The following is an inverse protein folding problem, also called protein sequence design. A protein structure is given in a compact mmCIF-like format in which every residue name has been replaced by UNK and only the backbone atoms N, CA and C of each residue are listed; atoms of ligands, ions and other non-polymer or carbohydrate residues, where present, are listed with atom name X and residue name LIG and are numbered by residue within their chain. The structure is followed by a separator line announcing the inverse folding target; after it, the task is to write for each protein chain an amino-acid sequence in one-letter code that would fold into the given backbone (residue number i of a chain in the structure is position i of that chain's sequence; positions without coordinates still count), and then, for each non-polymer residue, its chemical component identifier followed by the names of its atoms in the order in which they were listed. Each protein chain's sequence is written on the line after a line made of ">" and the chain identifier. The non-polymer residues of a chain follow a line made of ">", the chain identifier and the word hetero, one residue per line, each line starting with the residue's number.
data_IF_161900446297
#
_entry.id   IF_161900446297
#
_cell.length_a   1.000
_cell.length_b   1.000
_cell.length_c   1.000
_cell.angle_alpha   90.00
_cell.angle_beta   90.00
_cell.angle_gamma   90.00
#
_symmetry.space_group_name_H-M   'P 1'
#
loop_
_entity.id
_entity.type
_entity.pdbx_description
1 polymer ?
#
# COMPACT_ATOMS: atom_id res chain seq x y z
N UNK A 1 2.90 -9.99 -2.10
CA UNK A 1 3.48 -8.70 -1.51
C UNK A 1 4.15 -8.27 -3.41
N UNK A 2 5.53 -8.73 -3.40
CA UNK A 2 6.19 -8.31 -4.83
C UNK A 2 5.14 -8.46 -5.90
N UNK A 3 4.85 -9.66 -6.04
CA UNK A 3 4.24 -10.48 -7.36
C UNK A 3 2.86 -9.52 -7.72
N UNK A 4 2.16 -9.44 -6.96
CA UNK A 4 0.70 -9.26 -7.38
C UNK A 4 0.67 -7.45 -6.93
N UNK A 5 1.29 -7.17 -5.85
CA UNK A 5 0.96 -5.62 -5.72
C UNK A 5 2.24 -4.69 -5.93
N UNK A 6 2.92 -5.06 -6.66
CA UNK A 6 4.39 -4.77 -7.41
C UNK A 6 4.22 -4.68 -8.99
N UNK A 7 4.64 -5.99 -9.51
CA UNK A 7 5.26 -6.65 -10.50
C UNK A 7 4.12 -6.07 -11.61
N UNK A 8 3.48 -7.17 -11.14
CA UNK A 8 1.50 -7.08 -12.09
C UNK A 8 0.90 -5.69 -12.17
N UNK A 9 1.26 -5.09 -11.29
CA UNK A 9 0.97 -3.55 -11.59
C UNK A 9 1.43 -3.07 -12.35
N UNK A 10 3.00 -2.69 -11.83
CA UNK A 10 3.58 -1.74 -12.84
C UNK A 10 3.76 -2.33 -14.11
N UNK A 11 3.56 -3.68 -14.55
CA UNK A 11 3.44 -3.90 -15.99
C UNK A 11 2.17 -3.64 -16.66
N UNK A 12 1.11 -3.75 -15.76
CA UNK A 12 -0.44 -3.70 -16.28
C UNK A 12 -0.57 -2.05 -16.53
N UNK A 13 -0.10 -1.20 -15.45
CA UNK A 13 -0.53 0.34 -15.45
C UNK A 13 0.67 1.00 -17.00
N UNK A 14 1.90 0.27 -16.69
CA UNK A 14 2.98 0.46 -17.94
C UNK A 14 2.08 0.45 -18.50
N UNK A 15 1.93 -0.55 -18.90
CA UNK A 15 1.27 -0.86 -20.43
C UNK A 15 0.31 0.30 -20.64
N UNK A 16 -0.91 0.38 -19.76
CA UNK A 16 -1.88 1.71 -20.41
C UNK A 16 -1.81 2.82 -20.52
N UNK A 17 -0.68 3.03 -19.14
CA UNK A 17 -0.42 4.33 -19.15
C UNK A 17 0.76 4.80 -20.03
N UNK A 18 1.22 3.25 -21.20
CA UNK A 18 2.78 3.99 -22.32
C UNK A 18 3.97 4.11 -21.45
N UNK A 19 4.14 3.96 -20.21
CA UNK A 19 5.20 4.46 -19.71
C UNK A 19 6.93 2.85 -19.85
N UNK A 20 6.20 1.59 -20.17
CA UNK A 20 7.03 0.71 -21.06
C UNK A 20 7.75 1.32 -22.29
N UNK A 21 8.78 1.08 -22.53
CA UNK A 21 9.85 1.44 -23.59
C UNK A 21 9.36 0.60 -24.86
N UNK A 22 9.35 1.10 -26.03
CA UNK A 22 9.22 0.51 -27.14
C UNK A 22 10.17 0.47 -27.76
N UNK A 23 10.56 -0.86 -28.59
CA UNK A 23 11.48 -0.86 -29.76
C UNK A 23 11.16 -1.41 -31.11
N UNK A 24 11.72 -0.41 -31.53
CA UNK A 24 11.74 -0.68 -33.26
C UNK A 24 11.69 -1.86 -33.61
N UNK A 25 10.45 -2.67 -34.98
CA UNK A 25 9.75 -1.59 -35.15
C UNK A 25 8.34 -1.33 -34.36
N UNK A 26 8.61 -1.69 -33.24
CA UNK A 26 7.45 -1.46 -32.75
C UNK A 26 6.71 0.23 -32.47
N UNK A 27 5.33 0.63 -32.09
CA UNK A 27 5.20 2.13 -31.48
C UNK A 27 4.19 1.77 -30.61
N UNK A 28 4.14 3.29 -29.75
CA UNK A 28 3.54 3.26 -29.37
C UNK A 28 1.78 3.62 -29.34
N UNK A 29 1.87 3.90 -30.75
CA UNK A 29 0.63 4.60 -32.05
C UNK A 29 -0.06 3.04 -31.72
N UNK A 30 0.61 1.41 -31.96
CA UNK A 30 -0.36 1.02 -32.31
C UNK A 30 -0.78 0.07 -31.13
N UNK A 31 -0.64 0.23 -29.82
CA UNK A 31 -0.98 -0.04 -28.73
C UNK A 31 -2.60 0.53 -28.25
N UNK A 32 -3.34 -0.84 -28.49
CA UNK A 32 -4.82 -0.38 -28.00
C UNK A 32 -5.36 -0.13 -26.94
N UNK A 33 -4.72 -0.74 -26.07
CA UNK A 33 -4.61 -0.67 -24.90
C UNK A 33 -3.83 0.32 -24.23
N UNK A 34 -3.44 1.60 -24.76
CA UNK A 34 -2.89 2.71 -23.98
C UNK A 34 -3.33 3.94 -24.18
N UNK A 35 -4.61 3.51 -23.11
CA UNK A 35 -5.62 4.82 -22.98
C UNK A 35 -5.50 5.32 -21.81
N UNK A 36 -4.81 5.48 -20.71
CA UNK A 36 -4.21 6.08 -19.54
C UNK A 36 -4.12 7.47 -20.42
N UNK A 37 -4.20 8.60 -20.90
CA UNK A 37 -3.73 9.40 -21.68
C UNK A 37 -3.93 10.46 -21.19
N UNK A 38 -2.83 11.88 -20.60
CA UNK A 38 -3.57 13.10 -20.49
C UNK A 38 -4.67 13.18 -19.63
N UNK A 39 -5.55 14.37 -20.26
CA UNK A 39 -7.28 14.17 -19.22
C UNK A 39 -7.78 12.18 -18.57
N UNK A 40 -7.55 11.64 -19.46
CA UNK A 40 -8.30 10.16 -19.37
C UNK A 40 -7.72 10.21 -17.79
N UNK A 41 -6.33 9.96 -17.79
CA UNK A 41 -5.23 9.65 -16.48
C UNK A 41 -5.58 10.32 -15.34
N UNK A 42 -6.02 11.68 -15.42
CA UNK A 42 -6.07 12.79 -14.52
C UNK A 42 -7.55 12.65 -14.10
N UNK A 43 -8.41 12.12 -15.00
CA UNK A 43 -9.88 12.30 -14.45
C UNK A 43 -10.27 11.10 -13.88
N UNK A 44 -9.31 10.08 -14.33
CA UNK A 44 -9.23 8.37 -13.80
C UNK A 44 -8.88 8.68 -12.48
N UNK A 45 -7.78 9.20 -12.06
CA UNK A 45 -6.77 9.40 -10.52
C UNK A 45 -8.08 10.11 -9.66
N UNK A 46 -8.84 11.02 -10.34
CA UNK A 46 -9.80 12.02 -9.40
C UNK A 46 -10.51 11.14 -9.04
N UNK A 47 -11.32 10.30 -9.39
CA UNK A 47 -12.83 9.24 -9.30
C UNK A 47 -12.21 8.34 -8.56
N UNK A 48 -10.84 7.94 -8.70
CA UNK A 48 -10.01 6.93 -7.27
C UNK A 48 -10.12 7.91 -6.32
N UNK A 49 -9.90 8.97 -6.25
CA UNK A 49 -9.58 9.49 -5.02
C UNK A 49 -11.16 9.97 -4.24
N UNK A 50 -12.41 10.68 -5.62
CA UNK A 50 -13.50 10.20 -5.02
C UNK A 50 -14.17 8.90 -4.48
N UNK A 51 -13.82 7.47 -4.88
CA UNK A 51 -14.18 6.81 -4.55
C UNK A 51 -13.73 6.38 -3.22
N UNK A 52 -13.04 6.99 -2.49
CA UNK A 52 -12.58 6.77 -1.43
C UNK A 52 -13.72 7.11 -0.02
N UNK A 53 -14.17 7.93 -0.48
CA UNK A 53 -15.44 7.85 0.39
C UNK A 53 -16.53 6.97 0.58
N UNK A 54 -16.27 5.97 -0.36
CA UNK A 54 -17.76 5.00 -0.22
C UNK A 54 -16.73 3.90 0.24
N UNK A 55 -15.58 3.29 1.12
CA UNK A 55 -14.86 2.46 1.32
C UNK A 55 -14.93 2.41 2.86
N UNK A 56 -15.28 1.08 3.74
CA UNK A 56 -15.37 1.03 4.76
C UNK A 56 -14.11 1.13 5.22
N UNK A 57 -13.66 1.93 6.80
CA UNK A 57 -13.30 2.27 7.39
C UNK A 57 -12.18 1.47 7.83
N UNK A 58 -12.36 0.15 7.73
CA UNK A 58 -11.14 -1.08 7.81
C UNK A 58 -10.22 -0.96 6.62
N UNK A 59 -10.38 -0.08 5.73
CA UNK A 59 -9.55 -0.24 4.32
C UNK A 59 -8.98 1.36 4.70
N UNK A 60 -8.21 1.56 5.69
CA UNK A 60 -7.58 2.26 6.51
C UNK A 60 -7.13 3.43 5.55
N UNK A 61 -6.93 4.74 5.84
CA UNK A 61 -5.98 5.65 5.20
C UNK A 61 -6.92 6.31 3.97
N UNK A 62 -7.13 7.67 3.96
CA UNK A 62 -7.17 8.54 2.45
C UNK A 62 -6.20 8.10 1.76
N UNK A 63 -7.35 7.69 0.54
CA UNK A 63 -6.52 7.30 -0.66
C UNK A 63 -6.26 8.42 -1.65
N UNK A 64 -4.51 8.84 -2.34
CA UNK A 64 -4.22 9.26 -3.23
C UNK A 64 -4.57 9.26 -4.45
N UNK A 65 -4.75 9.91 -4.94
CA UNK A 65 -5.05 10.29 -6.59
C UNK A 65 -3.96 9.71 -6.85
N UNK A 66 -3.87 8.88 -7.43
CA UNK A 66 -2.67 8.07 -8.09
C UNK A 66 -2.02 8.83 -9.81
N UNK A 67 -2.39 9.72 -10.18
CA UNK A 67 -2.09 10.56 -11.22
C UNK A 67 -1.77 11.56 -10.58
N UNK A 68 -1.38 11.88 -9.43
CA UNK A 68 -0.61 12.98 -8.65
C UNK A 68 0.60 12.06 -7.88
N UNK A 69 0.30 10.78 -7.29
CA UNK A 69 1.18 10.21 -6.26
C UNK A 69 1.83 8.75 -6.90
N UNK A 70 1.69 8.20 -7.91
CA UNK A 70 2.19 6.88 -8.26
C UNK A 70 3.89 6.54 -8.29
N UNK A 71 4.16 7.83 -8.51
CA UNK A 71 5.91 8.20 -9.03
C UNK A 71 6.23 8.52 -7.54
N UNK A 72 5.66 9.25 -6.18
CA UNK A 72 5.90 9.80 -5.19
C UNK A 72 5.47 9.27 -3.86
N UNK A 73 5.48 7.81 -3.69
CA UNK A 73 5.56 6.33 -2.49
C UNK A 73 4.26 6.21 -2.69
N UNK A 74 3.53 6.07 -3.86
CA UNK A 74 2.15 4.85 -3.58
C UNK A 74 2.24 3.35 -3.14
N UNK A 75 1.24 3.42 -2.56
CA UNK A 75 2.04 1.63 -1.26
C UNK A 75 1.68 0.74 -1.74
N UNK A 76 2.19 -0.37 -2.02
CA UNK A 76 1.42 -1.65 -2.02
C UNK A 76 0.09 -2.13 -1.63
N UNK A 77 -0.26 -1.21 -0.76
CA UNK A 77 -1.64 -1.65 -0.60
C UNK A 77 -2.87 -1.00 -1.34
N UNK A 78 -2.39 0.59 -1.28
CA UNK A 78 -3.53 1.50 -2.32
C UNK A 78 -3.01 0.65 -3.62
N UNK A 79 -2.29 -0.07 -4.45
CA UNK A 79 -2.58 -0.31 -5.72
C UNK A 79 -3.21 -1.88 -5.12
N UNK A 80 -2.92 -2.68 -4.23
CA UNK A 80 -3.71 -3.58 -4.42
C UNK A 80 -5.48 -3.27 -4.29
N UNK A 81 -5.64 -2.34 -3.49
CA UNK A 81 -7.52 -1.64 -3.75
C UNK A 81 -7.77 -1.23 -4.89
N UNK A 82 -6.68 -0.62 -5.55
CA UNK A 82 -7.01 0.11 -6.48
C UNK A 82 -7.31 -0.69 -7.30
N UNK A 83 -6.27 -2.00 -7.85
CA UNK A 83 -5.99 -2.48 -9.05
C UNK A 83 -7.41 -4.12 -8.88
N UNK A 84 -7.37 -4.30 -7.87
CA UNK A 84 -7.82 -6.06 -7.59
C UNK A 84 -9.47 -5.00 -7.23
N UNK A 85 -9.63 -4.51 -5.93
CA UNK A 85 -11.15 -4.13 -5.44
C UNK A 85 -11.81 -3.09 -6.50
N UNK A 86 -10.90 -1.77 -7.14
CA UNK A 86 -11.61 -0.87 -7.73
C UNK A 86 -11.82 -0.63 -8.92
N UNK A 87 -10.74 -1.27 -9.94
CA UNK A 87 -10.17 -1.55 -11.45
C UNK A 87 -11.06 -2.04 -11.45
N UNK A 88 -12.03 -3.15 -11.66
CA UNK A 88 -12.80 -3.99 -12.35
C UNK A 88 -13.59 -2.80 -12.97
N UNK A 89 -14.73 -2.09 -11.65
CA UNK A 89 -15.52 -0.90 -12.04
C UNK A 89 -14.75 0.14 -13.17
N UNK A 90 -14.19 0.56 -12.59
CA UNK A 90 -13.58 1.91 -12.99
C UNK A 90 -12.88 1.85 -13.95
N UNK A 91 -12.24 1.04 -14.34
CA UNK A 91 -11.83 1.10 -15.78
C UNK A 91 -12.31 0.21 -17.02
N UNK A 92 -13.79 0.04 -16.51
CA UNK A 92 -14.76 -1.09 -17.62
C UNK A 92 -15.24 0.04 -19.00
N UNK A 93 -15.13 1.26 -18.68
CA UNK A 93 -15.82 2.56 -19.71
C UNK A 93 -13.94 3.00 -20.31
N UNK A 94 -12.99 2.30 -19.91
CA UNK A 94 -11.24 3.28 -20.40
C UNK A 94 -11.01 2.18 -21.07
N UNK A 95 -10.62 0.67 -20.39
CA UNK A 95 -10.45 -0.38 -21.33
C UNK A 95 -11.05 -0.98 -22.55
N UNK A 96 -10.39 -0.92 -23.42
CA UNK A 96 -11.38 -2.10 -24.55
C UNK A 96 -11.82 -3.22 -23.90
N UNK A 97 -13.24 -3.50 -24.53
CA UNK A 97 -13.30 -4.80 -24.19
C UNK A 97 -12.72 -6.26 -24.13
N UNK A 98 -11.86 -6.57 -24.86
CA UNK A 98 -10.79 -7.32 -24.64
C UNK A 98 -10.14 -7.51 -23.54
N UNK A 99 -9.65 -6.26 -23.00
CA UNK A 99 -7.99 -5.74 -22.33
C UNK A 99 -9.22 -6.05 -21.30
N UNK A 100 -10.26 -5.65 -20.58
CA UNK A 100 -10.90 -5.39 -19.93
C UNK A 100 -11.52 -6.56 -19.12
N UNK A 101 -11.69 -7.49 -20.31
CA UNK A 101 -12.33 -9.24 -19.95
C UNK A 101 -10.98 -9.62 -19.42
N UNK A 102 -10.30 -9.80 -19.97
CA UNK A 102 -8.43 -10.79 -19.64
C UNK A 102 -8.15 -10.25 -18.09
N UNK A 103 -8.03 -8.51 -18.08
CA UNK A 103 -7.67 -7.84 -16.66
C UNK A 103 -8.63 -8.44 -15.71
N UNK A 104 -9.96 -8.42 -15.94
CA UNK A 104 -11.15 -9.31 -14.91
C UNK A 104 -10.62 -11.01 -14.95
N UNK A 105 -10.01 -11.45 -15.58
CA UNK A 105 -9.99 -13.01 -14.81
C UNK A 105 -8.49 -12.99 -13.89
N UNK A 106 -7.81 -11.81 -14.08
CA UNK A 106 -6.63 -12.00 -13.68
C UNK A 106 -7.24 -11.35 -11.71
N UNK A 107 -7.95 -10.49 -11.67
CA UNK A 107 -8.73 -9.64 -10.73
C UNK A 107 -9.24 -11.02 -9.95
N UNK A 108 -10.06 -11.81 -10.25
CA UNK A 108 -11.09 -12.75 -9.89
C UNK A 108 -10.15 -13.88 -9.48
N UNK A 109 -8.86 -13.81 -10.27
CA UNK A 109 -8.32 -15.51 -10.27
C UNK A 109 -7.89 -14.77 -8.76
N UNK A 110 -6.70 -13.84 -8.78
CA UNK A 110 -6.02 -13.13 -7.27
C UNK A 110 -7.17 -13.31 -6.35
N UNK A 111 -8.10 -12.43 -6.37
CA UNK A 111 -8.88 -12.64 -5.16
C UNK A 111 -10.09 -13.78 -4.79
N UNK A 112 -10.04 -15.17 -5.96
CA UNK A 112 -10.05 -16.07 -5.14
C UNK A 112 -8.81 -16.63 -4.25
N UNK A 113 -7.81 -16.86 -4.74
CA UNK A 113 -6.81 -17.37 -4.34
C UNK A 113 -5.81 -16.47 -3.41
N UNK A 114 -6.51 -15.56 -3.26
CA UNK A 114 -5.72 -14.44 -1.71
C UNK A 114 -6.36 -14.63 -0.47
N UNK A 115 -7.64 -15.50 -0.54
CA UNK A 115 -8.81 -15.40 0.51
C UNK A 115 -8.03 -15.30 1.61
N UNK A 116 -7.98 -14.80 2.89
CA UNK A 116 -7.37 -15.23 4.32
C UNK A 116 -7.59 -16.23 5.02
N UNK A 117 -8.80 -16.74 5.08
CA UNK A 117 -9.37 -17.80 5.66
C UNK A 117 -8.83 -19.07 5.55
N UNK A 118 -9.89 -19.21 4.41
CA UNK A 118 -9.74 -20.11 3.61
C UNK A 118 -10.30 -20.50 2.00
N UNK A 119 -9.85 -21.16 1.60
CA UNK A 119 -9.45 -21.58 -0.24
C UNK A 119 -10.30 -22.78 -0.31
N UNK A 120 -11.56 -22.90 -0.79
CA UNK A 120 -12.34 -24.24 -1.45
C UNK A 120 -11.50 -24.82 -2.39
N UNK A 121 -11.70 -26.08 -2.49
CA UNK A 121 -11.30 -26.92 -3.69
C UNK A 121 -11.68 -26.07 -5.34
N UNK A 122 -13.12 -26.28 -5.01
CA UNK A 122 -13.63 -25.61 -6.00
C UNK A 122 -13.32 -23.77 -6.62
N UNK A 123 -12.89 -22.71 -5.81
CA UNK A 123 -12.32 -21.95 -6.28
C UNK A 123 -11.07 -21.95 -6.55
N UNK A 124 -10.33 -22.97 -6.17
CA UNK A 124 -8.57 -23.10 -6.13
C UNK A 124 -8.33 -23.51 -7.67
N UNK A 125 -9.81 -24.41 -8.01
CA UNK A 125 -9.61 -24.81 -9.43
C UNK A 125 -10.31 -23.85 -10.42
N UNK A 126 -10.99 -22.84 -10.61
CA UNK A 126 -11.42 -22.08 -10.77
C UNK A 126 -10.20 -20.63 -10.76
N UNK A 127 -9.62 -20.16 -9.70
CA UNK A 127 -8.99 -19.78 -9.71
C UNK A 127 -7.55 -19.84 -10.42
N UNK A 128 -7.60 -21.18 -10.59
CA UNK A 128 -6.45 -21.80 -11.55
C UNK A 128 -6.58 -21.49 -13.29
N UNK A 129 -7.95 -22.12 -13.68
CA UNK A 129 -8.58 -21.81 -14.47
C UNK A 129 -7.97 -20.37 -15.21
N UNK A 130 -8.55 -19.55 -14.09
CA UNK A 130 -8.48 -18.27 -14.76
C UNK A 130 -7.33 -17.61 -14.84
N UNK A 131 -6.34 -17.67 -14.37
CA UNK A 131 -4.86 -17.51 -14.28
C UNK A 131 -4.28 -17.74 -15.24
N UNK A 132 -4.49 -19.13 -15.59
CA UNK A 132 -3.64 -19.95 -16.76
C UNK A 132 -4.63 -19.23 -18.09
N UNK A 133 -5.95 -18.89 -18.25
CA UNK A 133 -6.65 -17.92 -19.00
C UNK A 133 -5.78 -16.74 -19.53
N UNK A 134 -5.60 -15.98 -18.31
CA UNK A 134 -5.12 -14.93 -18.49
C UNK A 134 -3.89 -14.49 -18.67
N UNK A 135 -2.70 -15.89 -18.59
CA UNK A 135 -1.43 -15.37 -19.07
C UNK A 135 -1.60 -15.69 -20.61
N UNK A 136 -2.44 -16.85 -21.06
CA UNK A 136 -2.23 -17.01 -22.35
C UNK A 136 -3.06 -15.97 -22.99
N UNK A 137 -4.13 -15.57 -22.78
CA UNK A 137 -4.92 -14.43 -23.24
C UNK A 137 -3.84 -13.04 -23.45
N UNK A 138 -3.03 -12.77 -22.57
CA UNK A 138 -1.99 -11.78 -22.10
C UNK A 138 -0.85 -11.76 -23.77
N UNK A 139 -0.51 -13.37 -23.45
CA UNK A 139 0.44 -13.27 -24.67
C UNK A 139 -0.42 -13.08 -26.15
N UNK A 140 -1.30 -13.48 -26.40
CA UNK A 140 -2.59 -13.21 -27.56
C UNK A 140 -2.87 -11.46 -27.64
N UNK A 141 -2.70 -11.01 -26.60
CA UNK A 141 -3.47 -9.59 -26.65
C UNK A 141 -2.22 -8.61 -26.82
N UNK A 142 -1.10 -9.10 -25.38
CA UNK A 142 -0.10 -7.25 -25.63
C UNK A 142 1.01 -7.53 -26.52
N UNK A 143 1.20 -8.68 -26.23
CA UNK A 143 2.82 -9.60 -26.83
C UNK A 143 2.45 -9.92 -28.18
N UNK A 144 1.52 -10.46 -28.89
CA UNK A 144 1.35 -10.48 -30.07
C UNK A 144 2.27 -11.68 -30.89
N UNK A 145 2.98 -12.38 -30.03
CA UNK A 145 4.12 -13.18 -30.63
C UNK A 145 5.10 -12.35 -31.55
N UNK A 146 5.25 -11.18 -31.11
CA UNK A 146 6.30 -10.07 -32.08
C UNK A 146 7.40 -10.07 -30.93
N UNK A 147 8.45 -10.24 -31.34
CA UNK A 147 10.30 -10.42 -30.66
C UNK A 147 10.11 -8.71 -30.41
N UNK A 148 9.76 -7.66 -31.06
CA UNK A 148 9.97 -6.24 -30.19
C UNK A 148 9.85 -6.34 -29.11
N UNK A 149 8.30 -7.33 -28.84
CA UNK A 149 7.31 -7.48 -27.55
C UNK A 149 7.56 -8.12 -26.21
N UNK A 150 8.68 -8.97 -26.92
CA UNK A 150 9.29 -9.32 -25.84
C UNK A 150 9.35 -9.69 -24.41
N UNK A 151 10.02 -8.08 -24.25
CA UNK A 151 9.96 -7.53 -22.84
C UNK A 151 8.84 -7.28 -22.37
N UNK A 152 7.42 -7.62 -22.94
CA UNK A 152 6.00 -7.57 -22.00
C UNK A 152 5.79 -9.05 -21.24
N UNK A 153 6.72 -9.71 -22.00
CA UNK A 153 6.77 -11.06 -20.81
C UNK A 153 7.01 -11.40 -19.84
N UNK A 154 7.09 -10.62 -18.72
CA UNK A 154 8.03 -10.42 -17.43
C UNK A 154 7.59 -11.90 -16.79
N UNK A 155 9.06 -12.37 -15.76
CA UNK A 155 8.55 -13.26 -15.08
C UNK A 155 7.39 -13.10 -14.39
N UNK A 156 7.06 -12.01 -13.65
CA UNK A 156 5.69 -11.98 -12.80
C UNK A 156 4.22 -12.74 -13.41
N UNK A 157 4.21 -12.30 -14.29
CA UNK A 157 3.48 -12.68 -15.40
C UNK A 157 3.26 -14.37 -15.42
N UNK A 158 4.30 -14.60 -15.71
CA UNK A 158 4.41 -16.68 -15.56
C UNK A 158 4.35 -16.74 -14.49
N UNK A 159 4.87 -16.38 -13.00
CA UNK A 159 4.56 -16.54 -11.91
C UNK A 159 3.14 -16.69 -11.18
N UNK A 160 2.49 -16.36 -11.66
CA UNK A 160 0.86 -15.98 -11.57
C UNK A 160 0.01 -17.64 -12.14
N UNK A 161 1.11 -18.69 -13.28
CA UNK A 161 0.31 -20.03 -12.60
C UNK A 161 0.57 -20.74 -11.92
N UNK A 162 1.94 -20.44 -10.97
CA UNK A 162 2.49 -21.06 -9.99
C UNK A 162 1.60 -20.69 -8.40
N UNK A 163 0.77 -19.88 -8.56
CA UNK A 163 0.35 -19.56 -7.26
C UNK A 163 -0.34 -20.64 -6.52
N UNK A 164 -1.49 -21.07 -7.32
CA UNK A 164 -2.37 -22.55 -7.22
C UNK A 164 -1.49 -23.52 -6.37
N UNK A 165 -0.56 -24.24 -7.50
CA UNK A 165 0.32 -25.25 -6.75
C UNK A 165 1.24 -25.10 -5.46
N UNK A 166 1.62 -23.90 -5.66
CA UNK A 166 2.41 -22.87 -4.48
C UNK A 166 1.00 -22.97 -3.38
N UNK A 167 -0.19 -22.77 -3.38
CA UNK A 167 -1.35 -22.73 -2.46
C UNK A 167 -1.58 -23.85 -2.03
N UNK A 168 -1.57 -25.28 -2.75
CA UNK A 168 -1.32 -26.59 -1.91
C UNK A 168 -0.21 -26.84 -1.64
N UNK A 169 1.05 -26.58 -1.76
CA UNK A 169 2.05 -27.03 -1.56
C UNK A 169 2.65 -26.35 0.09
N UNK A 170 2.20 -25.74 0.47
CA UNK A 170 2.58 -24.49 1.47
C UNK A 170 1.59 -23.64 2.11
N UNK A 171 0.20 -23.97 1.74
CA UNK A 171 -0.79 -22.61 2.58
C UNK A 171 -0.65 -21.11 1.02
N UNK A 172 -2.09 -20.81 1.35
CA UNK A 172 -2.04 -19.47 0.49
C UNK A 172 -1.25 -18.26 0.68
N UNK A 173 -0.41 -17.66 -0.47
CA UNK A 173 0.48 -16.30 -0.38
C UNK A 173 0.31 -15.33 1.07
N UNK A 174 -0.39 -15.24 1.28
CA UNK A 174 -0.96 -14.56 2.73
C UNK A 174 0.20 -15.42 3.62
N UNK A 175 -0.04 -16.68 3.46
CA UNK A 175 0.59 -17.30 5.18
C UNK A 175 2.19 -16.93 5.14
N UNK A 176 2.71 -17.23 3.91
CA UNK A 176 3.94 -16.87 3.26
C UNK A 176 4.66 -15.13 2.74
N UNK A 177 3.98 -14.49 2.84
CA UNK A 177 3.95 -12.99 2.66
C UNK A 177 5.31 -12.41 3.37
N UNK A 178 5.88 -11.29 2.41
CA UNK A 178 7.19 -10.65 2.78
C UNK A 178 6.98 -9.37 3.67
N UNK A 179 5.55 -9.45 3.91
CA UNK A 179 4.89 -7.91 4.76
C UNK A 179 6.26 -8.12 6.50
N UNK A 180 5.47 -8.90 6.91
CA UNK A 180 6.08 -8.87 8.27
C UNK A 180 7.54 -9.26 8.42
N UNK A 181 8.54 -9.87 7.55
CA UNK A 181 9.71 -9.59 7.17
C UNK A 181 10.19 -8.30 6.92
N UNK A 182 9.55 -7.32 6.22
CA UNK A 182 9.68 -6.17 5.31
C UNK A 182 9.42 -5.33 6.32
N UNK A 183 8.29 -5.64 7.49
CA UNK A 183 8.11 -4.58 9.12
C UNK A 183 8.78 -4.79 9.85
N UNK A 184 9.56 -5.52 9.96
CA UNK A 184 10.40 -6.42 10.61
C UNK A 184 12.29 -5.46 10.37
N UNK A 185 12.26 -5.38 9.57
CA UNK A 185 13.00 -4.97 8.95
C UNK A 185 13.70 -3.25 8.50
N UNK A 186 12.41 -3.03 8.52
CA UNK A 186 11.96 -1.03 8.22
C UNK A 186 12.04 -0.91 10.52
N UNK A 187 11.81 -1.82 11.17
CA UNK A 187 11.43 -1.75 12.65
C UNK A 187 13.24 -1.83 12.98
N UNK A 188 13.73 -2.89 12.71
CA UNK A 188 15.21 -2.95 12.70
C UNK A 188 15.91 -1.58 12.35
N UNK A 189 16.14 -1.24 11.23
CA UNK A 189 16.39 0.00 10.44
C UNK A 189 16.16 1.11 11.45
N UNK A 190 15.34 1.58 12.39
CA UNK A 190 14.87 2.47 12.81
C UNK A 190 16.14 2.55 13.84
N UNK A 191 16.10 1.13 14.71
CA UNK A 191 16.96 1.28 15.66
C UNK A 191 18.59 1.04 15.50
N UNK A 192 18.74 1.55 14.78
CA UNK A 192 20.15 1.75 14.14
C UNK A 192 20.55 2.73 14.79
N UNK A 193 21.47 2.97 16.30
CA UNK A 193 22.03 3.83 16.65
C UNK A 193 23.19 4.28 16.53
N UNK A 194 23.63 3.24 16.12
CA UNK A 194 25.36 3.52 16.04
C UNK A 194 26.27 3.23 14.91
N UNK A 195 27.02 4.33 13.89
CA UNK A 195 27.60 4.29 12.84
C UNK A 195 29.06 3.00 12.82
N UNK A 196 29.54 2.91 14.02
CA UNK A 196 30.88 2.36 13.84
C UNK A 196 30.94 0.83 14.32
N UNK A 197 29.52 0.19 14.76
CA UNK A 197 29.04 -1.39 14.44
C UNK A 197 27.80 -1.57 14.52
N UNK A 198 27.18 -1.47 13.12
CA UNK A 198 25.57 -1.47 13.33
C UNK A 198 25.49 -3.08 12.63
N UNK A 199 26.25 -3.83 12.66
CA UNK A 199 25.88 -5.02 12.70
C UNK A 199 25.87 -5.94 13.76
N UNK A 200 27.06 -5.40 14.63
CA UNK A 200 26.37 -6.17 16.35
C UNK A 200 25.64 -5.24 16.96
N UNK A 201 24.95 -4.43 16.78
CA UNK A 201 24.04 -3.94 17.42
C UNK A 201 23.09 -3.69 17.05
N UNK A 202 22.48 -3.97 15.60
CA UNK A 202 21.06 -4.67 15.50
C UNK A 202 20.93 -5.84 15.58
N UNK A 203 22.14 -6.68 15.74
CA UNK A 203 22.02 -7.90 16.03
C UNK A 203 21.57 -8.76 18.08
N UNK A 204 22.05 -7.22 18.42
CA UNK A 204 21.91 -7.34 20.40
C UNK A 204 19.93 -6.67 20.34
N UNK A 205 19.95 -5.95 19.39
CA UNK A 205 18.24 -5.36 19.42
C UNK A 205 17.36 -6.32 18.84
N UNK A 206 18.00 -6.90 17.57
CA UNK A 206 17.28 -8.04 17.40
C UNK A 206 16.87 -9.47 18.48
N UNK A 207 17.98 -9.81 19.14
CA UNK A 207 17.58 -10.61 20.57
C UNK A 207 17.35 -9.56 21.63
N UNK A 208 16.90 -8.67 21.81
CA UNK A 208 16.05 -8.16 22.78
C UNK A 208 14.79 -8.13 22.89
N UNK A 209 14.35 -7.51 21.08
CA UNK A 209 13.22 -7.56 20.78
C UNK A 209 12.58 -9.04 20.65
N UNK A 210 12.91 -10.33 20.07
CA UNK A 210 12.66 -11.39 20.52
C UNK A 210 12.95 -12.26 21.90
N UNK A 211 13.48 -11.80 23.14
CA UNK A 211 13.41 -11.94 24.42
C UNK A 211 11.67 -11.47 25.06
N UNK A 212 11.83 -10.16 24.50
CA UNK A 212 10.56 -8.79 25.56
C UNK A 212 9.31 -9.82 24.77
N UNK A 213 9.16 -10.12 23.41
CA UNK A 213 8.20 -11.11 22.55
C UNK A 213 7.66 -12.42 23.26
N UNK A 214 9.01 -12.83 23.42
CA UNK A 214 8.87 -14.05 24.61
C UNK A 214 8.58 -13.80 25.82
N UNK A 215 8.62 -13.18 26.28
CA UNK A 215 8.40 -12.62 27.78
C UNK A 215 6.45 -12.43 27.71
N UNK A 216 6.17 -11.27 27.01
CA UNK A 216 4.65 -11.01 26.95
C UNK A 216 4.32 -12.36 26.33
N UNK A 217 4.21 -12.82 25.66
CA UNK A 217 3.80 -14.10 25.02
C UNK A 217 3.54 -15.02 26.06
N UNK A 218 4.74 -15.53 27.27
CA UNK A 218 4.38 -16.08 28.66
C UNK A 218 4.14 -15.70 29.30
N UNK A 219 4.11 -14.40 29.88
CA UNK A 219 3.17 -13.73 30.71
C UNK A 219 2.37 -12.39 30.43
N UNK A 220 1.41 -12.87 29.64
CA UNK A 220 0.35 -11.55 29.20
C UNK A 220 0.12 -10.34 29.79
N UNK A 221 0.48 -10.84 31.40
CA UNK A 221 -0.03 -10.03 32.30
C UNK A 221 0.69 -8.44 32.39
N UNK A 222 2.12 -9.11 31.83
CA UNK A 222 3.22 -7.68 32.23
C UNK A 222 3.26 -6.86 30.85
N UNK A 223 2.95 -5.47 30.41
CA UNK A 223 2.80 -4.66 29.65
C UNK A 223 4.17 -3.90 29.72
N UNK A 224 4.97 -4.63 28.70
CA UNK A 224 6.48 -4.13 28.33
C UNK A 224 6.58 -3.51 27.15
N UNK A 225 5.40 -2.76 26.63
CA UNK A 225 5.15 -1.41 25.87
C UNK A 225 5.37 -0.66 27.50
N UNK A 226 6.16 0.58 26.92
CA UNK A 226 6.25 1.46 27.98
C UNK A 226 4.99 1.94 28.06
N UNK A 227 4.12 2.57 29.56
CA UNK A 227 2.90 3.36 29.18
C UNK A 227 3.20 4.42 27.66
N UNK A 228 3.27 4.02 26.21
CA UNK A 228 2.64 5.25 25.55
C UNK A 228 1.20 5.78 26.32
N UNK A 229 1.00 6.67 26.68
CA UNK A 229 0.56 7.76 27.19
C UNK A 229 -0.99 7.55 26.10
N UNK A 230 -1.07 6.24 26.04
CA UNK A 230 -2.84 5.51 25.33
C UNK A 230 -3.51 5.23 26.60
N UNK A 231 -3.69 5.17 27.94
CA UNK A 231 -3.89 5.25 28.68
C UNK A 231 -3.91 6.60 29.60
N UNK A 232 -3.18 7.62 29.21
CA UNK A 232 -3.13 9.02 29.69
C UNK A 232 -3.67 9.84 29.05
N UNK A 233 -4.55 10.41 29.14
CA UNK A 233 -5.36 11.56 28.12
C UNK A 233 -4.03 12.78 27.74
N UNK A 234 -3.98 12.64 26.41
CA UNK A 234 -3.09 13.86 26.34
C UNK A 234 -3.27 14.86 26.86
N UNK A 235 -2.00 15.83 27.22
CA UNK A 235 -2.02 16.45 28.38
C UNK A 235 -3.35 17.64 28.27
N UNK A 236 -3.54 18.21 27.04
CA UNK A 236 -5.15 18.99 26.75
C UNK A 236 -6.13 18.52 26.59
N UNK A 237 -5.99 17.28 27.05
CA UNK A 237 -7.55 16.26 26.16
C UNK A 237 -8.45 16.70 27.51
N UNK A 238 -9.89 16.71 27.11
CA UNK A 238 -10.34 16.94 27.89
C UNK A 238 -12.28 16.30 27.69
N UNK A 239 -12.44 15.27 28.52
CA UNK A 239 -13.03 14.43 28.59
C UNK A 239 -14.94 15.14 28.67
N UNK A 240 -15.75 14.56 27.67
CA UNK A 240 -16.90 15.32 27.23
C UNK A 240 -17.98 13.99 28.07
N UNK A 241 -18.34 14.44 29.87
CA UNK A 241 -19.26 13.75 30.33
C UNK A 241 -20.35 13.16 30.03
N UNK A 242 -20.38 12.23 30.40
CA UNK A 242 -21.44 11.03 30.00
C UNK A 242 -21.42 10.43 28.15
N UNK A 243 -20.71 10.60 27.91
CA UNK A 243 -20.77 10.46 26.22
C UNK A 243 -19.15 8.91 26.13
N UNK A 244 -18.19 9.32 26.54
CA UNK A 244 -17.43 8.63 26.60
C UNK A 244 -16.83 8.72 24.95
N UNK A 245 -16.56 10.04 24.75
CA UNK A 245 -15.79 10.92 23.86
C UNK A 245 -14.97 11.95 24.49
N UNK A 246 -13.76 12.14 23.70
CA UNK A 246 -12.80 13.14 24.15
C UNK A 246 -12.34 14.22 23.20
N UNK A 247 -12.71 15.61 23.65
CA UNK A 247 -11.90 16.42 23.22
C UNK A 247 -11.03 16.76 23.03
N UNK A 248 -9.72 16.31 22.10
CA UNK A 248 -8.69 16.68 21.83
C UNK A 248 -8.48 17.89 21.46
N UNK A 249 -7.22 18.66 21.53
CA UNK A 249 -6.50 20.06 21.50
C UNK A 249 -5.96 20.02 19.92
N UNK A 250 -6.74 20.79 19.05
CA UNK A 250 -6.29 21.17 17.77
C UNK A 250 -5.32 21.41 17.83
N UNK A 251 -4.41 20.24 16.79
CA UNK A 251 -3.24 20.59 16.66
C UNK A 251 -2.99 21.62 15.35
N UNK A 252 -1.99 22.51 15.22
CA UNK A 252 -1.87 23.10 13.56
C UNK A 252 -0.40 22.05 13.04
N UNK A 253 -0.68 21.44 11.79
CA UNK A 253 0.33 20.71 11.91
C UNK A 253 0.93 22.04 10.71
N UNK A 254 0.53 22.59 10.41
CA UNK A 254 0.82 23.62 9.08
C UNK A 254 1.17 25.35 9.98
N UNK A 255 2.08 25.92 9.48
CA UNK A 255 2.75 27.16 9.99
C UNK A 255 1.37 28.33 9.20
N UNK A 256 0.62 29.12 10.38
CA UNK A 256 -0.43 29.86 9.73
C UNK A 256 0.09 30.91 10.19
N UNK A 257 0.18 31.83 9.40
CA UNK A 257 0.13 33.94 10.28
C UNK A 257 -0.98 33.68 11.57
N UNK A 258 -0.67 34.31 12.85
CA UNK A 258 -0.98 34.35 13.79
C UNK A 258 -1.81 36.19 13.52
N UNK A 259 -2.86 36.40 14.23
CA UNK A 259 -2.94 37.93 14.39
C UNK A 259 -1.99 38.22 15.46
N UNK A 260 -1.89 39.31 15.37
CA UNK A 260 -1.13 40.03 16.59
C UNK A 260 -1.62 39.68 18.57
N UNK A 261 -3.21 39.80 18.26
CA UNK A 261 -3.93 39.58 19.51
C UNK A 261 -3.42 37.93 19.82
N UNK A 262 -3.52 37.28 18.79
CA UNK A 262 -3.51 35.69 19.11
C UNK A 262 -1.84 35.28 19.29
N UNK A 263 -1.23 36.06 19.01
CA UNK A 263 0.56 36.27 19.19
C UNK A 263 0.67 36.35 20.52
N UNK A 264 0.23 37.92 20.96
CA UNK A 264 0.52 37.76 22.73
C UNK A 264 -0.24 36.94 23.71
N UNK A 265 -1.55 36.53 23.06
CA UNK A 265 -2.25 35.37 23.80
C UNK A 265 -1.47 33.91 23.86
N UNK A 266 -0.75 33.29 23.16
CA UNK A 266 0.35 32.96 23.05
C UNK A 266 1.60 33.01 23.85
N UNK A 267 2.32 33.74 23.73
CA UNK A 267 3.97 34.63 24.26
C UNK A 267 3.06 34.42 25.73
N UNK A 268 1.93 34.40 26.36
CA UNK A 268 1.75 34.77 27.86
C UNK A 268 1.41 33.28 28.51
N UNK A 269 0.79 32.72 27.17
CA UNK A 269 0.73 31.28 27.71
C UNK A 269 1.91 30.16 28.17
N UNK A 270 3.23 30.87 26.86
CA UNK A 270 4.46 30.24 26.69
C UNK A 270 5.31 30.89 27.79
N UNK A 271 5.04 32.36 28.51
CA UNK A 271 6.01 33.03 29.87
C UNK A 271 5.17 31.79 31.08
N UNK A 272 4.03 31.57 30.87
CA UNK A 272 3.14 31.04 31.75
C UNK A 272 3.44 29.24 32.45
N UNK A 273 4.14 29.24 31.41
CA UNK A 273 4.43 27.23 30.76
C UNK A 273 5.71 27.70 31.04
N UNK A 274 6.79 28.68 31.17
CA UNK A 274 8.19 28.10 30.96
C UNK A 274 8.88 27.80 29.99
N UNK A 275 8.67 28.06 28.48
CA UNK A 275 8.66 27.61 27.23
C UNK A 275 8.40 28.24 26.07
N UNK A 276 9.48 28.30 25.33
CA UNK A 276 10.74 27.95 25.69
C UNK A 276 11.76 29.04 26.19
N UNK A 277 12.80 28.05 26.37
CA UNK A 277 13.74 28.92 27.04
C UNK A 277 13.89 30.20 26.33
N UNK A 278 14.39 31.20 27.26
CA UNK A 278 14.78 32.61 26.75
C UNK A 278 15.95 32.81 26.32
N UNK A 279 16.79 32.07 26.73
CA UNK A 279 18.34 31.74 26.17
C UNK A 279 18.25 31.21 24.83
N UNK A 280 17.65 31.06 23.80
CA UNK A 280 18.05 30.48 22.11
C UNK A 280 17.04 30.70 21.70
N UNK A 281 16.40 31.42 21.26
CA UNK A 281 15.79 31.04 19.51
C UNK A 281 16.28 32.31 18.14
N UNK A 282 16.78 32.28 17.29
CA UNK A 282 17.33 33.23 16.42
C UNK A 282 16.28 33.85 15.66
#
# INVERSE_FOLDING_TARGET
>A
MHLVCLNDLDLLLGLWWGLIQSYKPDSKDSWEWFVLKGKVWQSHGKTIAHATLYLPSSFDRARWNPAEKINLGYKAWEYLLYLFALGPALLRSILPPCYWKNYCKLVRGIQLLQQHRTILPDQLVEGTRLLCEFVKEFEELYYMRRQDRLHFIRQSIHMLTHISPETVRVGPLACYAQWVMEMLIGSLGEEIHQDLDPYANISQHAILCAQMNCIQFQIPDIQLTPPTSKNSLPKHAKPIDGTGYLLLPRRQETLIHVSDLEADAIMDLWRQNQWPNADKWP
#
